data_IF_049883909883
#
_entry.id   IF_049883909883
#
_cell.length_a   1.000
_cell.length_b   1.000
_cell.length_c   1.000
_cell.angle_alpha   90.00
_cell.angle_beta   90.00
_cell.angle_gamma   90.00
#
_symmetry.space_group_name_H-M   'P 1'
#
loop_
_entity.id
_entity.type
_entity.pdbx_description
1 polymer ?
#
# COMPACT_ATOMS: atom_id res chain seq x y z
N UNK A 1 49.91 4.63 -19.35
CA UNK A 1 48.79 5.83 -19.68
C UNK A 1 47.50 5.37 -18.78
N UNK A 2 47.38 5.92 -17.84
CA UNK A 2 46.31 5.80 -17.04
C UNK A 2 44.71 5.73 -17.34
N UNK A 3 43.91 4.87 -17.75
CA UNK A 3 42.72 5.25 -18.39
C UNK A 3 41.30 4.77 -17.69
N UNK A 4 40.85 5.65 -16.66
CA UNK A 4 39.58 5.48 -15.53
C UNK A 4 38.72 5.24 -16.54
N UNK A 5 38.15 4.06 -15.92
CA UNK A 5 36.57 3.62 -16.35
C UNK A 5 36.29 3.33 -15.01
N UNK A 6 36.19 4.48 -14.16
CA UNK A 6 35.39 4.83 -12.75
C UNK A 6 33.42 5.23 -13.66
N UNK A 7 32.09 4.04 -13.40
CA UNK A 7 31.33 4.52 -13.08
C UNK A 7 30.35 3.95 -14.55
N UNK A 8 29.51 2.75 -14.04
CA UNK A 8 27.97 2.75 -14.78
C UNK A 8 27.54 1.47 -14.16
N UNK A 9 27.45 1.81 -13.00
CA UNK A 9 26.85 0.73 -12.42
C UNK A 9 25.60 0.45 -11.37
N UNK A 10 25.27 1.65 -11.32
CA UNK A 10 24.32 2.00 -9.84
C UNK A 10 23.02 2.46 -10.32
N UNK A 11 22.42 1.75 -11.11
CA UNK A 11 21.01 3.05 -11.45
C UNK A 11 19.75 2.28 -11.86
N UNK A 12 20.03 0.71 -11.99
CA UNK A 12 19.06 -0.52 -12.11
C UNK A 12 18.20 -0.38 -10.91
N UNK A 13 18.13 -0.23 -10.05
CA UNK A 13 17.43 -0.67 -9.02
C UNK A 13 16.06 0.23 -8.64
N UNK A 14 15.69 1.33 -9.20
CA UNK A 14 14.70 2.03 -8.88
C UNK A 14 13.25 1.81 -9.97
N UNK A 15 13.30 0.81 -11.09
CA UNK A 15 12.21 1.21 -11.48
C UNK A 15 11.25 -0.25 -11.12
N UNK A 16 11.78 -1.38 -10.26
CA UNK A 16 10.56 -2.44 -10.02
C UNK A 16 9.54 -2.02 -9.00
N UNK A 17 9.91 -0.92 -8.38
CA UNK A 17 9.06 -0.34 -7.25
C UNK A 17 7.34 0.26 -7.76
N UNK A 18 7.23 0.79 -9.07
CA UNK A 18 6.26 1.24 -9.43
C UNK A 18 5.28 0.36 -10.15
N UNK A 19 5.88 -0.59 -10.49
CA UNK A 19 4.97 -1.62 -11.05
C UNK A 19 4.20 -2.03 -9.76
N UNK A 20 4.76 -2.12 -8.80
CA UNK A 20 4.36 -3.41 -6.98
C UNK A 20 3.16 -2.44 -6.60
N UNK A 21 3.37 -0.83 -6.79
CA UNK A 21 2.78 0.40 -5.87
C UNK A 21 1.47 0.24 -7.13
N UNK A 22 1.48 0.19 -8.27
CA UNK A 22 0.50 0.34 -8.97
C UNK A 22 -0.49 -0.96 -9.08
N UNK A 23 0.15 -2.19 -8.96
CA UNK A 23 -0.39 -3.06 -8.89
C UNK A 23 -1.30 -2.99 -7.29
N UNK A 24 -1.01 -2.81 -6.19
CA UNK A 24 -1.54 -2.91 -4.88
C UNK A 24 -2.72 -1.95 -4.96
N UNK A 25 -2.45 -0.29 -5.26
CA UNK A 25 -3.32 0.72 -5.64
C UNK A 25 -4.43 -0.25 -6.04
N UNK A 26 -4.29 -0.58 -7.54
CA UNK A 26 -5.69 -1.15 -8.41
C UNK A 26 -6.12 -2.36 -7.40
N UNK A 27 -5.28 -3.55 -6.67
CA UNK A 27 -6.41 -4.21 -5.87
C UNK A 27 -6.98 -3.46 -4.41
N UNK A 28 -6.34 -2.66 -3.83
CA UNK A 28 -7.39 -1.64 -2.90
C UNK A 28 -8.61 -1.58 -3.54
N UNK A 29 -8.69 -0.88 -4.94
CA UNK A 29 -9.50 0.19 -5.43
C UNK A 29 -10.34 -1.25 -6.02
N UNK A 30 -10.28 -2.27 -6.87
CA UNK A 30 -10.53 -2.90 -7.31
C UNK A 30 -12.03 -3.68 -5.93
N UNK A 31 -11.54 -4.07 -4.76
CA UNK A 31 -12.24 -4.49 -3.58
C UNK A 31 -12.93 -3.58 -3.20
N UNK A 32 -13.10 -2.23 -3.41
CA UNK A 32 -13.47 -1.35 -2.65
C UNK A 32 -14.89 -1.06 -3.64
N UNK A 33 -14.89 -0.80 -4.87
CA UNK A 33 -15.58 -1.24 -5.93
C UNK A 33 -16.56 -2.10 -5.75
N UNK A 34 -15.59 -3.40 -5.79
CA UNK A 34 -16.67 -4.08 -5.25
C UNK A 34 -17.39 -4.56 -3.94
N UNK A 35 -17.14 -4.24 -2.93
CA UNK A 35 -17.59 -3.63 -1.83
C UNK A 35 -19.43 -2.47 -2.21
N UNK A 36 -18.83 -1.77 -2.99
CA UNK A 36 -20.25 -1.10 -3.79
C UNK A 36 -20.31 0.52 -3.23
N UNK A 37 -19.01 1.01 -2.98
CA UNK A 37 -18.30 2.26 -2.81
C UNK A 37 -18.24 3.02 -4.20
N UNK A 38 -18.02 4.43 -4.03
CA UNK A 38 -17.92 5.15 -5.40
C UNK A 38 -16.38 4.96 -6.47
N UNK A 39 -16.24 4.86 -6.93
CA UNK A 39 -14.79 4.86 -7.90
C UNK A 39 -14.38 6.23 -7.24
N UNK A 40 -14.34 7.14 -6.88
CA UNK A 40 -14.23 8.57 -6.41
C UNK A 40 -13.27 8.09 -4.75
N UNK A 41 -14.28 7.55 -3.84
CA UNK A 41 -14.10 7.47 -2.95
C UNK A 41 -12.62 6.29 -2.88
N UNK A 42 -13.05 5.02 -3.79
CA UNK A 42 -12.34 3.99 -4.02
C UNK A 42 -10.63 4.01 -4.62
N UNK A 43 -10.44 5.10 -5.30
CA UNK A 43 -9.40 5.90 -6.15
C UNK A 43 -8.73 6.43 -4.63
N UNK A 44 -9.49 7.56 -3.84
CA UNK A 44 -8.79 7.85 -2.86
C UNK A 44 -8.15 7.20 -2.02
N UNK A 45 -8.84 5.90 -1.80
CA UNK A 45 -8.48 5.11 -0.23
C UNK A 45 -7.37 4.09 -1.12
N UNK A 46 -7.29 3.92 -1.81
CA UNK A 46 -6.13 3.47 -3.01
C UNK A 46 -5.01 4.25 -3.21
N UNK A 47 -5.31 5.33 -3.56
CA UNK A 47 -3.67 6.17 -3.34
C UNK A 47 -3.42 6.58 -1.75
N UNK A 48 -4.56 7.11 -1.32
CA UNK A 48 -4.02 7.66 0.28
C UNK A 48 -3.12 6.08 1.08
N UNK A 49 -3.74 5.53 1.18
CA UNK A 49 -2.85 4.42 1.39
C UNK A 49 -1.42 3.64 0.68
N UNK A 50 -1.12 3.71 -0.35
CA UNK A 50 -0.18 3.34 -0.84
C UNK A 50 1.19 4.83 -0.82
N UNK A 51 0.47 5.30 -0.70
CA UNK A 51 1.66 6.52 -0.25
C UNK A 51 1.97 7.19 1.15
N UNK A 52 0.97 6.25 2.34
CA UNK A 52 0.64 6.97 3.39
C UNK A 52 1.03 5.56 4.84
N UNK A 53 1.01 4.64 4.41
CA UNK A 53 1.64 3.42 5.01
C UNK A 53 2.79 2.50 4.45
N UNK A 54 3.37 2.08 5.62
CA UNK A 54 4.80 1.83 5.36
C UNK A 54 4.21 -0.06 4.48
N UNK A 55 5.22 -0.17 3.23
CA UNK A 55 5.45 -1.08 2.39
C UNK A 55 4.45 -2.76 2.92
N UNK A 56 4.96 -2.94 4.28
CA UNK A 56 4.89 -4.47 4.97
C UNK A 56 3.29 -4.25 5.42
N UNK A 57 2.47 -2.80 6.11
CA UNK A 57 1.24 -2.64 6.36
C UNK A 57 0.31 -2.52 5.12
N UNK A 58 0.64 -1.87 3.81
CA UNK A 58 -0.06 -2.12 2.55
C UNK A 58 0.34 -3.45 1.94
N UNK A 59 1.22 -4.26 2.03
CA UNK A 59 1.14 -5.83 1.24
C UNK A 59 -0.19 -6.33 1.71
N UNK A 60 -0.39 -6.09 3.73
CA UNK A 60 -1.67 -6.72 3.85
C UNK A 60 -2.76 -6.57 4.34
N UNK A 61 -3.09 -5.03 3.96
CA UNK A 61 -4.06 -4.52 3.38
C UNK A 61 -4.28 -4.71 2.29
N UNK A 62 -3.44 -5.15 1.54
CA UNK A 62 -3.81 -5.79 -0.18
C UNK A 62 -4.35 -7.51 -0.03
N UNK A 63 -3.58 -7.66 1.13
CA UNK A 63 -4.08 -9.50 1.18
C UNK A 63 -5.50 -9.64 1.92
N UNK A 64 -5.63 -8.39 2.41
CA UNK A 64 -6.82 -8.59 2.65
C UNK A 64 -8.23 -8.30 1.63
N UNK A 65 -8.05 -7.32 0.90
CA UNK A 65 -8.40 -6.96 -0.39
C UNK A 65 -8.32 -7.96 -1.43
N UNK A 66 -7.71 -8.82 -1.55
CA UNK A 66 -7.62 -9.91 -2.00
C UNK A 66 -8.37 -11.07 -1.93
N UNK A 67 -9.37 -11.13 -0.89
CA UNK A 67 -9.78 -11.74 -0.04
C UNK A 67 -9.20 -12.87 1.06
N UNK A 68 -8.65 -12.22 1.67
CA UNK A 68 -7.74 -12.66 2.59
C UNK A 68 -8.11 -12.34 4.01
N UNK A 69 -9.31 -11.56 4.22
CA UNK A 69 -8.77 -10.05 5.69
C UNK A 69 -9.13 -11.34 6.84
N UNK A 70 -8.74 -12.32 7.43
CA UNK A 70 -8.86 -12.80 8.16
C UNK A 70 -7.29 -13.09 8.65
N UNK A 71 -6.56 -13.56 7.44
CA UNK A 71 -5.04 -13.75 7.36
C UNK A 71 -4.61 -12.92 7.97
N UNK A 72 -4.90 -11.90 7.10
CA UNK A 72 -4.26 -10.28 7.08
C UNK A 72 -4.53 -9.39 8.24
N UNK A 73 -5.73 -9.65 9.16
CA UNK A 73 -6.01 -8.82 10.24
C UNK A 73 -5.05 -9.99 11.09
N UNK A 74 -4.57 -11.56 11.69
CA UNK A 74 -3.85 -11.78 12.44
C UNK A 74 -2.69 -11.52 12.09
N UNK A 75 -1.49 -11.12 10.96
CA UNK A 75 -0.65 -10.71 10.15
C UNK A 75 -0.63 -9.35 10.94
N UNK A 76 -1.43 -8.60 10.95
CA UNK A 76 -1.55 -7.13 11.34
C UNK A 76 -1.24 -6.99 12.63
N UNK A 77 -1.90 -8.02 13.72
CA UNK A 77 -2.08 -8.40 15.23
C UNK A 77 -0.30 -8.46 15.35
N UNK A 78 0.69 -8.84 14.34
CA UNK A 78 1.61 -9.62 14.93
C UNK A 78 2.55 -8.89 14.30
N UNK A 79 2.19 -7.78 13.52
CA UNK A 79 3.51 -6.40 13.41
C UNK A 79 4.30 -6.14 14.77
N UNK A 80 5.45 -5.44 14.40
CA UNK A 80 6.37 -4.89 15.08
C UNK A 80 5.45 -3.64 15.90
N UNK A 81 5.33 -3.62 16.86
CA UNK A 81 4.65 -2.33 17.36
C UNK A 81 4.16 -0.68 16.64
N UNK A 82 5.25 -0.28 16.08
CA UNK A 82 5.48 1.33 15.33
C UNK A 82 4.86 0.49 14.00
N UNK A 83 4.44 -0.11 13.50
CA UNK A 83 3.91 -0.70 11.94
C UNK A 83 2.30 -0.75 12.30
N UNK A 84 2.12 -1.49 13.49
CA UNK A 84 0.67 -1.81 14.38
C UNK A 84 0.13 -0.19 14.64
N UNK A 85 1.17 0.66 14.90
CA UNK A 85 0.68 1.99 15.53
C UNK A 85 0.20 2.72 14.39
N UNK A 86 0.95 2.81 13.34
CA UNK A 86 0.74 2.77 12.53
C UNK A 86 -0.53 2.98 11.79
N UNK A 87 -0.69 1.18 11.65
CA UNK A 87 -1.92 0.64 10.71
C UNK A 87 -3.06 1.81 11.58
N UNK A 88 -3.15 1.16 12.90
CA UNK A 88 -4.43 1.97 13.74
C UNK A 88 -4.39 3.52 14.06
N UNK A 89 -3.36 4.49 13.33
CA UNK A 89 -3.44 5.25 13.12
C UNK A 89 -3.93 6.07 11.58
N UNK A 90 -3.23 5.85 10.67
CA UNK A 90 -3.05 6.05 9.28
C UNK A 90 -4.44 5.28 8.44
N UNK A 91 -4.46 4.20 9.08
CA UNK A 91 -5.74 3.74 7.87
C UNK A 91 -7.41 4.09 8.21
N UNK A 92 -7.87 4.43 9.86
CA UNK A 92 -8.96 5.35 10.01
C UNK A 92 -8.83 6.73 9.61
N UNK A 93 -7.62 7.24 9.17
CA UNK A 93 -7.58 8.55 9.44
C UNK A 93 -7.95 8.79 7.24
N UNK A 94 -7.32 7.70 6.94
CA UNK A 94 -7.10 7.56 5.44
C UNK A 94 -8.89 7.30 5.20
N UNK A 95 -9.31 6.54 5.80
CA UNK A 95 -11.05 5.94 5.32
C UNK A 95 -12.01 7.48 5.82
N UNK A 96 -11.84 8.40 6.55
CA UNK A 96 -12.66 9.47 6.85
C UNK A 96 -12.00 10.60 6.11
N UNK A 97 -11.09 10.99 5.20
CA UNK A 97 -10.17 11.48 4.50
C UNK A 97 -11.04 11.11 3.32
N UNK A 98 -11.21 9.74 2.77
CA UNK A 98 -12.04 9.82 1.53
C UNK A 98 -13.58 9.83 1.67
N UNK A 99 -13.82 10.22 2.37
CA UNK A 99 -15.41 10.05 3.02
C UNK A 99 -15.71 8.59 3.00
N UNK A 100 -15.34 7.77 3.46
CA UNK A 100 -15.71 6.06 4.05
C UNK A 100 -15.81 6.44 5.84
N UNK A 101 -17.19 7.19 5.50
CA UNK A 101 -17.83 7.67 7.12
C UNK A 101 -18.65 6.73 7.28
N UNK A 102 -18.67 5.54 8.78
CA UNK A 102 -19.58 4.72 8.67
C UNK A 102 -19.93 6.05 10.10
#
# INVERSE_FOLDING_TARGET
MRRVFASFAVLTGLLAGCDAVEANRKAIEESCLANGDSAEVCSCLATETAERVDPAVLDLIVMGAKGEPREASERIKALEPPLRSQFAVEVPAIMAECGMEH
#
